data_IF_777469609651
#
_entry.id   IF_777469609651
#
_cell.length_a   1.000
_cell.length_b   1.000
_cell.length_c   1.000
_cell.angle_alpha   90.00
_cell.angle_beta   90.00
_cell.angle_gamma   90.00
#
_symmetry.space_group_name_H-M   'P 1'
#
loop_
_entity.id
_entity.type
_entity.pdbx_description
1 polymer ?
#
# COMPACT_ATOMS: atom_id res chain seq x y z
N UNK A 1 -4.27 -6.16 23.21
CA UNK A 1 -2.99 -5.74 22.05
C UNK A 1 -2.47 -6.80 21.34
N UNK A 2 -1.63 -7.68 22.16
CA UNK A 2 -1.56 -8.83 21.36
C UNK A 2 -2.78 -9.95 20.22
N UNK A 3 -3.58 -10.17 20.96
CA UNK A 3 -5.06 -9.97 20.73
C UNK A 3 -5.31 -9.80 19.19
N UNK A 4 -5.41 -8.36 19.41
CA UNK A 4 -6.07 -7.74 18.06
C UNK A 4 -5.11 -7.43 17.08
N UNK A 5 -3.97 -7.55 17.11
CA UNK A 5 -3.09 -7.52 16.12
C UNK A 5 -3.27 -8.78 15.40
N UNK A 6 -3.36 -9.96 15.93
CA UNK A 6 -3.55 -11.59 15.17
C UNK A 6 -4.79 -11.16 14.83
N UNK A 7 -5.64 -10.85 15.11
CA UNK A 7 -7.20 -10.15 14.22
C UNK A 7 -7.06 -9.39 13.00
N UNK A 8 -6.05 -8.53 13.09
CA UNK A 8 -5.88 -7.83 11.82
C UNK A 8 -5.18 -8.77 11.56
N UNK A 9 -4.05 -9.57 11.61
CA UNK A 9 -3.51 -10.06 10.30
C UNK A 9 -4.40 -11.78 9.90
N UNK A 10 -5.23 -12.18 10.75
CA UNK A 10 -5.96 -13.14 10.30
C UNK A 10 -7.30 -12.56 9.33
N UNK A 11 -7.63 -11.22 9.38
CA UNK A 11 -8.47 -11.08 8.50
C UNK A 11 -7.75 -10.59 7.22
N UNK A 12 -6.38 -9.88 6.71
CA UNK A 12 -6.05 -9.69 6.06
C UNK A 12 -5.67 -11.27 4.95
N UNK A 13 -5.40 -12.08 5.80
CA UNK A 13 -4.62 -13.63 5.70
C UNK A 13 -6.21 -14.24 5.08
N UNK A 14 -7.20 -13.71 5.39
CA UNK A 14 -8.53 -14.57 4.80
C UNK A 14 -8.92 -14.20 3.86
N UNK A 15 -8.45 -12.50 3.69
CA UNK A 15 -9.32 -11.87 2.58
C UNK A 15 -8.18 -12.10 1.35
N UNK A 16 -7.04 -12.00 1.62
CA UNK A 16 -6.21 -12.77 0.92
C UNK A 16 -6.18 -14.25 -0.15
N UNK A 17 -6.45 -15.25 1.08
CA UNK A 17 -7.18 -16.62 0.77
C UNK A 17 -8.06 -16.69 -0.25
N UNK A 18 -9.40 -15.98 0.17
CA UNK A 18 -10.76 -16.32 -0.43
C UNK A 18 -10.75 -15.57 -1.65
N UNK A 19 -10.39 -16.65 -2.67
CA UNK A 19 -10.31 -16.29 -4.07
C UNK A 19 -12.10 -15.94 -5.04
N UNK A 20 -12.75 -16.77 -4.02
CA UNK A 20 -14.08 -16.07 -4.50
C UNK A 20 -14.96 -15.58 -4.44
N UNK A 21 -14.35 -14.38 -2.97
CA UNK A 21 -14.84 -12.84 -2.82
C UNK A 21 -15.02 -12.09 -3.81
N UNK A 22 -16.27 -11.43 -4.39
CA UNK A 22 -16.21 -10.33 -5.54
C UNK A 22 -15.11 -9.06 -4.78
N UNK A 23 -14.40 -9.19 -5.67
CA UNK A 23 -13.11 -7.96 -6.00
C UNK A 23 -13.64 -7.01 -5.43
N UNK A 24 -14.87 -6.19 -5.83
CA UNK A 24 -15.78 -5.14 -5.13
C UNK A 24 -15.85 -5.30 -3.58
N UNK A 25 -16.15 -6.49 -2.98
CA UNK A 25 -16.74 -6.94 -1.49
C UNK A 25 -15.39 -7.03 -0.64
N UNK A 26 -13.92 -7.66 -1.49
CA UNK A 26 -12.83 -7.52 -0.79
C UNK A 26 -12.44 -6.29 -0.63
N UNK A 27 -12.35 -5.10 -1.72
CA UNK A 27 -12.22 -3.56 -1.68
C UNK A 27 -12.69 -3.28 -0.39
N UNK A 28 -14.33 -2.91 -0.32
CA UNK A 28 -15.24 -2.38 0.70
C UNK A 28 -14.31 -2.99 2.09
N UNK A 29 -14.33 -4.45 2.30
CA UNK A 29 -13.69 -4.90 3.70
C UNK A 29 -12.23 -4.21 3.61
N UNK A 30 -11.62 -4.33 3.48
CA UNK A 30 -10.01 -3.60 3.24
C UNK A 30 -10.16 -2.20 4.06
N UNK A 31 -10.98 -1.55 3.08
CA UNK A 31 -11.20 -0.01 3.28
C UNK A 31 -11.91 0.18 4.76
N UNK A 32 -12.74 -0.60 5.30
CA UNK A 32 -13.36 -0.38 6.79
C UNK A 32 -12.25 -1.30 7.42
N UNK A 33 -11.54 -1.67 7.14
CA UNK A 33 -9.99 -2.60 7.78
C UNK A 33 -9.18 -1.20 7.87
N UNK A 34 -8.84 -0.47 7.11
CA UNK A 34 -8.01 0.90 7.00
C UNK A 34 -8.94 1.88 7.99
N UNK A 35 -10.21 2.13 8.01
CA UNK A 35 -10.39 3.01 8.50
C UNK A 35 -10.48 2.63 9.90
N UNK A 36 -10.95 1.31 10.42
CA UNK A 36 -11.09 0.69 11.92
C UNK A 36 -9.66 1.31 12.48
N UNK A 37 -8.60 0.35 11.40
CA UNK A 37 -7.00 0.77 12.15
C UNK A 37 -7.25 2.48 12.42
N UNK A 38 -7.00 2.95 11.66
CA UNK A 38 -6.81 4.56 11.90
C UNK A 38 -7.37 4.78 12.88
N UNK A 39 -8.73 4.79 13.41
CA UNK A 39 -9.98 5.17 14.47
C UNK A 39 -8.94 4.71 15.49
N UNK A 40 -8.43 3.41 15.80
CA UNK A 40 -8.12 2.58 16.91
C UNK A 40 -6.51 3.41 17.35
N UNK A 41 -6.01 3.99 16.35
CA UNK A 41 -4.47 4.51 16.50
C UNK A 41 -4.78 6.49 17.47
N UNK A 42 -6.34 6.89 17.27
CA UNK A 42 -6.35 8.39 17.27
C UNK A 42 -6.75 8.66 18.96
N UNK A 43 -6.19 9.83 19.11
CA UNK A 43 -6.76 9.91 20.29
C UNK A 43 -8.12 10.29 20.33
N UNK A 44 -8.39 9.98 21.76
CA UNK A 44 -9.56 10.39 22.19
C UNK A 44 -10.45 12.01 21.97
N UNK A 45 -10.92 12.00 21.56
CA UNK A 45 -11.55 13.48 20.92
C UNK A 45 -11.46 14.25 19.89
N UNK A 46 -10.24 13.36 18.84
CA UNK A 46 -10.11 13.88 17.47
C UNK A 46 -11.02 13.92 16.50
N UNK A 47 -12.44 13.72 17.11
CA UNK A 47 -13.78 13.85 16.28
C UNK A 47 -13.86 14.96 15.25
N UNK A 48 -12.66 15.55 14.35
CA UNK A 48 -12.77 16.88 14.11
C UNK A 48 -12.21 16.16 12.52
N UNK A 49 -11.21 15.14 13.08
CA UNK A 49 -10.40 14.34 11.24
C UNK A 49 -12.01 13.69 11.10
N UNK A 50 -13.28 13.91 10.11
CA UNK A 50 -13.17 12.95 9.54
C UNK A 50 -13.07 12.63 8.32
N UNK A 51 -12.26 12.71 7.86
CA UNK A 51 -11.91 12.71 6.34
C UNK A 51 -10.28 11.46 6.56
N UNK A 52 -10.97 10.65 5.97
CA UNK A 52 -9.86 9.44 6.21
C UNK A 52 -8.40 9.73 5.31
N UNK A 53 -8.43 10.66 4.28
CA UNK A 53 -7.06 11.19 4.18
C UNK A 53 -6.27 11.79 5.15
N UNK A 54 -7.14 12.59 5.80
CA UNK A 54 -6.32 13.10 7.23
C UNK A 54 -6.08 12.16 8.48
N UNK A 55 -7.01 11.05 8.48
CA UNK A 55 -6.33 10.39 9.27
C UNK A 55 -5.11 8.99 9.04
N UNK A 56 -5.59 9.49 7.89
CA UNK A 56 -4.28 7.88 7.53
C UNK A 56 -2.93 9.14 7.52
N UNK A 57 -2.76 10.60 6.90
CA UNK A 57 -1.74 11.35 7.22
C UNK A 57 -1.17 10.99 8.84
N UNK A 58 -2.04 11.63 9.79
CA UNK A 58 -1.47 11.55 11.16
C UNK A 58 -1.27 10.46 11.68
N UNK A 59 -2.13 9.22 11.33
CA UNK A 59 -1.51 8.09 11.94
C UNK A 59 -0.12 7.36 11.25
N UNK A 60 -0.07 7.36 9.88
CA UNK A 60 1.18 7.08 9.18
C UNK A 60 2.40 8.21 9.86
N UNK A 61 2.37 9.12 9.86
CA UNK A 61 3.60 10.19 10.56
C UNK A 61 3.63 9.90 12.11
N UNK A 62 2.89 9.23 12.76
CA UNK A 62 2.63 8.94 14.27
C UNK A 62 3.29 7.33 14.30
N UNK A 63 3.44 6.78 13.02
CA UNK A 63 4.02 5.24 12.99
C UNK A 63 5.39 5.47 12.28
N UNK A 64 6.06 6.76 12.05
CA UNK A 64 7.17 6.47 11.40
C UNK A 64 7.18 6.29 10.06
N UNK A 65 5.72 5.98 9.31
CA UNK A 65 6.08 5.96 8.03
C UNK A 65 6.74 6.92 7.02
N UNK A 66 7.50 6.18 5.81
CA UNK A 66 8.12 7.27 5.17
C UNK A 66 7.13 7.84 4.23
N UNK A 67 7.41 9.13 3.18
CA UNK A 67 6.49 9.80 2.24
C UNK A 67 6.14 8.33 1.48
N UNK A 68 6.94 7.69 1.34
CA UNK A 68 6.67 6.75 -0.38
C UNK A 68 5.48 5.53 0.83
N UNK A 69 5.61 4.96 1.61
CA UNK A 69 4.82 4.15 2.48
C UNK A 69 3.32 5.11 2.78
N UNK A 70 3.54 6.42 2.94
CA UNK A 70 2.32 6.77 3.34
C UNK A 70 1.52 7.32 1.76
N UNK A 71 2.27 6.98 0.82
CA UNK A 71 1.62 7.73 -0.64
C UNK A 71 1.07 6.29 -0.77
N UNK A 72 1.55 5.15 -0.37
CA UNK A 72 0.63 3.95 -0.96
C UNK A 72 -0.36 3.50 -0.07
N UNK A 73 -0.30 4.15 0.88
CA UNK A 73 -1.63 3.95 1.52
C UNK A 73 -2.77 4.84 1.00
N UNK A 74 -2.75 6.05 0.67
CA UNK A 74 -3.20 7.04 -0.08
C UNK A 74 -3.47 6.82 -1.34
N UNK A 75 -2.82 5.60 -1.93
CA UNK A 75 -3.23 4.85 -3.53
C UNK A 75 -3.87 3.96 -3.21
N UNK A 76 -3.90 3.19 -2.32
CA UNK A 76 -5.13 2.50 -1.90
C UNK A 76 -5.98 3.18 -1.79
N UNK A 77 -6.48 3.90 -1.06
CA UNK A 77 -7.46 4.57 -0.84
C UNK A 77 -8.13 5.36 -1.88
N UNK A 78 -7.23 6.06 -2.66
CA UNK A 78 -8.10 6.37 -3.94
C UNK A 78 -8.31 5.02 -4.87
N UNK A 79 -7.65 3.93 -5.17
CA UNK A 79 -8.16 2.82 -5.46
C UNK A 79 -9.24 1.96 -4.71
N UNK A 80 -9.49 1.95 -4.06
CA UNK A 80 -10.69 1.54 -3.21
C UNK A 80 -12.14 2.47 -3.28
N UNK A 81 -11.73 4.09 -3.74
CA UNK A 81 -12.80 4.42 -3.87
C UNK A 81 -13.21 4.52 -5.19
N UNK A 82 -12.32 4.22 -6.15
CA UNK A 82 -12.52 4.33 -8.11
C UNK A 82 -13.41 2.73 -7.88
N UNK A 83 -12.76 1.59 -7.23
CA UNK A 83 -13.21 0.49 -6.92
C UNK A 83 -14.62 0.47 -7.13
N UNK A 84 -15.28 0.98 -5.71
CA UNK A 84 -16.40 1.27 -4.99
C UNK A 84 -17.47 1.97 -5.72
N UNK A 85 -17.08 2.91 -6.18
CA UNK A 85 -17.82 3.91 -7.38
C UNK A 85 -17.64 3.81 -8.76
N UNK A 86 -17.18 2.35 -8.83
CA UNK A 86 -17.30 1.81 -10.71
C UNK A 86 -16.57 2.87 -11.56
N UNK A 87 -15.52 2.91 -11.03
CA UNK A 87 -14.83 4.10 -11.29
C UNK A 87 -13.44 3.20 -12.15
N UNK A 88 -13.13 2.38 -11.57
CA UNK A 88 -12.23 1.50 -12.37
C UNK A 88 -12.35 0.13 -11.70
N UNK A 89 -11.82 -0.93 -12.69
CA UNK A 89 -12.31 -2.50 -12.34
C UNK A 89 -11.07 -3.21 -11.76
N UNK A 90 -10.98 -3.96 -10.68
CA UNK A 90 -10.40 -4.34 -9.71
C UNK A 90 -9.72 -5.57 -10.73
N UNK A 91 -8.44 -5.96 -9.47
CA UNK A 91 -7.92 -6.88 -10.52
C UNK A 91 -7.21 -8.18 -9.54
N UNK A 92 -6.97 -8.91 -9.39
CA UNK A 92 -6.74 -9.68 -8.23
C UNK A 92 -4.90 -9.17 -7.74
N UNK A 93 -4.77 -8.89 -8.68
CA UNK A 93 -3.00 -8.60 -8.96
C UNK A 93 -2.63 -7.08 -7.48
N UNK A 94 -3.29 -5.86 -8.45
CA UNK A 94 -3.58 -5.03 -7.77
C UNK A 94 -4.21 -5.09 -6.13
N UNK A 95 -5.29 -6.09 -5.67
CA UNK A 95 -5.74 -6.73 -4.52
C UNK A 95 -4.65 -7.26 -3.24
N UNK A 96 -4.03 -7.81 -3.90
CA UNK A 96 -2.79 -8.45 -3.47
C UNK A 96 -1.33 -7.62 -3.06
N UNK A 97 -1.32 -6.75 -4.20
CA UNK A 97 -0.64 -5.41 -3.60
C UNK A 97 -0.56 -4.31 -2.63
N UNK A 98 -2.29 -4.00 -2.76
CA UNK A 98 -2.84 -2.93 -1.18
C UNK A 98 -3.04 -3.70 -0.01
N UNK A 99 -3.47 -5.48 -0.18
CA UNK A 99 -2.81 -6.29 0.69
C UNK A 99 -1.61 -6.31 2.00
N UNK A 100 -0.67 -6.16 0.93
CA UNK A 100 0.56 -6.00 1.27
C UNK A 100 0.26 -4.99 1.84
N UNK A 101 0.19 -3.59 1.32
CA UNK A 101 0.65 -2.35 1.46
C UNK A 101 -0.03 -2.38 3.70
N UNK A 102 -1.26 -2.82 3.37
CA UNK A 102 -2.03 -2.79 4.43
C UNK A 102 -1.10 -3.72 5.68
N UNK A 103 -0.99 -4.61 5.58
CA UNK A 103 0.45 -6.12 6.17
C UNK A 103 1.51 -5.01 6.91
N UNK A 104 1.88 -4.23 5.69
CA UNK A 104 3.25 -3.43 6.33
C UNK A 104 2.74 -2.35 7.24
N UNK A 105 1.53 -1.40 7.12
CA UNK A 105 1.17 -0.60 7.30
C UNK A 105 0.92 -1.01 9.07
N UNK A 106 0.33 -2.54 9.38
CA UNK A 106 0.15 -2.83 10.75
C UNK A 106 1.40 -3.11 11.13
N UNK A 107 2.26 -3.89 10.65
CA UNK A 107 3.67 -4.30 11.21
C UNK A 107 3.96 -2.73 11.94
N UNK A 108 4.02 -1.70 11.08
CA UNK A 108 4.83 -0.62 11.56
C UNK A 108 3.73 -0.33 12.72
N UNK A 109 2.49 0.23 12.74
CA UNK A 109 1.68 0.36 14.00
C UNK A 109 2.13 -0.16 15.10
N UNK A 110 2.17 -1.82 14.97
CA UNK A 110 2.17 -2.77 16.19
C UNK A 110 3.47 -2.84 16.77
N UNK A 111 4.37 -3.31 15.95
CA UNK A 111 5.75 -3.66 16.23
C UNK A 111 5.94 -4.95 16.14
N UNK A 112 4.60 -5.97 15.18
CA UNK A 112 4.87 -7.01 15.67
C UNK A 112 5.21 -8.02 14.18
N UNK A 113 5.69 -8.74 14.53
CA UNK A 113 5.84 -9.48 13.06
C UNK A 113 4.89 -10.29 12.36
N UNK A 114 5.21 -10.04 10.59
CA UNK A 114 3.80 -11.16 9.85
C UNK A 114 3.91 -12.10 9.31
N UNK A 115 3.01 -12.56 9.99
CA UNK A 115 2.99 -14.22 10.24
C UNK A 115 3.61 -14.63 9.34
N UNK A 116 4.09 -16.04 8.83
CA UNK A 116 4.59 -16.49 7.84
C UNK A 116 3.78 -17.04 6.98
N UNK A 117 3.03 -17.47 7.13
CA UNK A 117 1.73 -17.49 6.11
C UNK A 117 1.02 -16.72 5.47
N UNK A 118 1.08 -15.24 5.85
CA UNK A 118 0.28 -14.12 5.32
C UNK A 118 1.60 -14.04 4.37
N UNK A 119 2.81 -13.91 5.14
CA UNK A 119 3.44 -13.24 4.20
C UNK A 119 4.51 -14.00 2.58
N UNK A 120 3.97 -15.40 2.71
CA UNK A 120 4.29 -16.21 1.96
C UNK A 120 3.71 -16.45 0.36
N UNK A 121 1.60 -15.63 1.16
CA UNK A 121 1.02 -15.14 0.19
C UNK A 121 1.23 -13.86 -0.55
N UNK A 122 1.75 -13.14 0.05
CA UNK A 122 1.65 -11.43 -0.06
C UNK A 122 3.17 -11.81 -1.65
N UNK A 123 2.37 -10.59 -3.10
CA UNK A 123 3.34 -10.46 -3.86
C UNK A 123 4.71 -10.15 -3.81
N UNK A 124 6.05 -11.06 -4.05
CA UNK A 124 7.06 -10.92 -4.21
C UNK A 124 7.57 -9.27 -4.54
N UNK A 125 8.47 -8.74 -4.28
CA UNK A 125 8.69 -7.72 -4.91
C UNK A 125 9.83 -8.20 -6.52
N UNK A 126 9.12 -8.65 -7.36
CA UNK A 126 9.57 -8.77 -8.55
C UNK A 126 10.02 -7.41 -9.31
N UNK A 127 11.50 -7.50 -9.52
CA UNK A 127 12.05 -6.61 -10.06
C UNK A 127 11.64 -6.19 -11.71
N UNK A 128 10.20 -6.69 -11.88
CA UNK A 128 9.66 -6.65 -12.86
C UNK A 128 9.54 -5.10 -13.23
N UNK A 129 10.42 -4.55 -14.09
CA UNK A 129 9.98 -3.02 -14.83
C UNK A 129 8.88 -2.83 -15.65
N UNK A 130 7.98 -2.56 -15.35
CA UNK A 130 6.83 -2.24 -15.94
C UNK A 130 6.99 -1.01 -16.37
N UNK A 131 8.37 -1.38 -17.34
CA UNK A 131 8.35 0.32 -18.66
C UNK A 131 7.39 0.16 -19.62
N UNK A 132 6.64 1.01 -19.46
CA UNK A 132 5.61 1.83 -20.88
C UNK A 132 6.60 0.84 -22.06
N UNK A 133 5.99 0.64 -22.99
CA UNK A 133 6.27 0.65 -24.54
C UNK A 133 7.34 2.19 -25.11
N UNK A 134 6.35 3.19 -24.38
CA UNK A 134 6.64 4.49 -24.60
C UNK A 134 7.89 4.89 -23.99
N UNK A 135 8.45 4.34 -22.87
CA UNK A 135 9.57 4.37 -21.91
C UNK A 135 10.64 3.73 -22.13
N UNK A 136 10.54 2.60 -22.96
CA UNK A 136 11.47 1.76 -23.63
C UNK A 136 12.30 2.55 -24.31
N UNK A 137 12.40 3.43 -25.40
CA UNK A 137 12.93 4.44 -26.10
C UNK A 137 13.79 5.41 -25.43
N UNK A 138 13.25 5.87 -24.34
CA UNK A 138 13.29 6.90 -23.67
C UNK A 138 14.56 6.38 -22.55
N UNK A 139 14.48 5.03 -22.29
CA UNK A 139 15.02 4.35 -21.19
C UNK A 139 16.73 4.28 -21.76
N UNK A 140 16.55 4.06 -23.03
CA UNK A 140 18.17 3.58 -24.18
C UNK A 140 18.75 4.64 -24.24
N UNK A 141 18.40 6.07 -23.25
CA UNK A 141 19.36 7.53 -23.25
C UNK A 141 19.19 8.00 -22.06
N UNK A 142 18.65 7.94 -21.15
CA UNK A 142 18.85 7.76 -19.80
C UNK A 142 20.02 7.33 -19.08
N UNK A 143 20.61 7.42 -18.03
CA UNK A 143 20.84 6.83 -16.89
C UNK A 143 19.97 6.76 -15.96
N UNK A 144 20.01 5.78 -15.19
CA UNK A 144 18.65 5.68 -14.32
C UNK A 144 19.52 5.55 -12.84
N UNK A 145 18.97 6.61 -12.20
CA UNK A 145 19.43 6.53 -11.00
C UNK A 145 18.37 6.09 -9.71
N UNK A 146 19.29 5.15 -9.27
CA UNK A 146 18.26 4.06 -7.79
C UNK A 146 18.49 5.24 -6.81
N UNK A 147 16.87 5.93 -6.77
CA UNK A 147 16.60 6.61 -5.42
C UNK A 147 16.65 5.70 -4.30
N UNK A 148 15.78 5.04 -4.50
CA UNK A 148 15.12 4.23 -3.37
C UNK A 148 14.62 2.62 -3.98
N UNK A 149 15.20 1.91 -3.06
CA UNK A 149 14.68 0.20 -2.98
C UNK A 149 14.51 0.08 -1.45
N UNK A 150 12.91 -0.83 -1.73
CA UNK A 150 12.22 -1.28 -0.78
C UNK A 150 12.05 -2.40 -0.67
N UNK A 151 11.59 -3.41 0.35
CA UNK A 151 11.48 -4.82 -0.18
C UNK A 151 10.04 -4.98 -0.97
N UNK A 152 9.64 -4.14 -1.31
CA UNK A 152 8.33 -3.82 -2.23
C UNK A 152 8.60 -3.29 -3.46
N UNK A 153 9.11 -2.40 -3.78
CA UNK A 153 9.15 -1.45 -4.69
C UNK A 153 11.17 -0.64 -5.01
N UNK A 154 11.55 -0.99 -5.92
CA UNK A 154 12.42 -0.36 -6.74
C UNK A 154 12.20 0.85 -7.50
N UNK A 155 12.21 2.11 -6.79
CA UNK A 155 11.88 3.25 -7.75
C UNK A 155 13.11 3.93 -8.90
N UNK A 156 13.11 3.86 -9.89
CA UNK A 156 14.09 4.02 -11.05
C UNK A 156 13.39 6.08 -11.10
N UNK A 157 14.16 6.67 -11.42
CA UNK A 157 14.01 8.04 -11.69
C UNK A 157 14.51 8.29 -13.04
N UNK A 158 14.34 8.36 -14.14
CA UNK A 158 15.15 8.67 -15.18
C UNK A 158 15.71 10.56 -14.56
N UNK A 159 17.12 10.18 -15.13
CA UNK A 159 17.83 11.16 -14.74
C UNK A 159 18.35 11.85 -16.87
N UNK A 160 17.59 12.96 -17.13
CA UNK A 160 18.07 13.37 -18.65
C UNK A 160 18.89 14.24 -18.17
N UNK A 161 19.89 13.43 -19.18
CA UNK A 161 21.71 14.09 -19.04
C UNK A 161 21.89 14.80 -19.64
N UNK A 162 21.11 15.88 -20.08
CA UNK A 162 21.11 16.87 -21.15
C UNK A 162 20.94 18.06 -20.39
N UNK A 163 20.34 18.23 -18.89
CA UNK A 163 20.43 18.99 -18.21
C UNK A 163 21.45 18.83 -17.06
N UNK A 164 22.61 18.34 -17.27
CA UNK A 164 23.80 18.09 -16.47
C UNK A 164 24.80 18.77 -17.28
N UNK A 165 24.92 20.03 -17.26
CA UNK A 165 26.00 20.44 -17.71
C UNK A 165 27.27 20.13 -17.15
N UNK A 166 28.22 19.43 -17.17
CA UNK A 166 29.60 19.55 -16.85
C UNK A 166 30.80 20.05 -16.95
#
# INVERSE_FOLDING_TARGET
MQEEVREYYHFLLTVCRDENIPLTTAYRQLREFLERLCRTQMPDGSLQMTDLSARISFVASKAGLSVVEQNRLHTFRLTSNAVLNRLAEPSRENLLRDIKTLTFFVKKLTGEEIPAELYRLLPRADATYIVSPLAKERVRRMRVCFQYADDTYLYVLPVDLSLIHI
#
